data_IF_922404088955
#
_entry.id   IF_922404088955
#
_cell.length_a   1.000
_cell.length_b   1.000
_cell.length_c   1.000
_cell.angle_alpha   90.00
_cell.angle_beta   90.00
_cell.angle_gamma   90.00
#
_symmetry.space_group_name_H-M   'P 1'
#
loop_
_entity.id
_entity.type
_entity.pdbx_description
1 polymer ?
#
# COMPACT_ATOMS: atom_id res chain seq x y z
N UNK A 1 1.23 17.18 -3.77
CA UNK A 1 2.13 18.01 -3.24
C UNK A 1 2.36 19.71 -2.97
N UNK A 2 2.36 20.32 -2.17
CA UNK A 2 1.34 21.87 -2.36
C UNK A 2 1.77 22.44 -0.79
N UNK A 3 1.85 21.71 0.36
CA UNK A 3 1.94 23.35 1.07
C UNK A 3 2.92 23.22 2.31
N UNK A 4 3.44 21.95 2.60
CA UNK A 4 5.03 21.53 3.68
C UNK A 4 6.47 21.63 2.79
N UNK A 5 5.75 21.03 1.29
CA UNK A 5 7.42 21.52 0.44
C UNK A 5 7.10 23.10 0.17
N UNK A 6 6.14 23.74 0.27
CA UNK A 6 6.02 25.50 -0.25
C UNK A 6 6.56 26.16 1.05
N UNK A 7 6.63 25.06 2.30
CA UNK A 7 7.14 26.09 3.83
C UNK A 7 8.44 25.95 3.21
N UNK A 8 8.80 24.48 3.10
CA UNK A 8 10.62 24.25 2.99
C UNK A 8 11.33 25.35 1.92
N UNK A 9 10.18 25.35 0.52
CA UNK A 9 11.48 26.42 -0.63
C UNK A 9 11.35 27.41 -0.11
N UNK A 10 10.23 28.40 0.72
CA UNK A 10 10.05 30.03 1.31
C UNK A 10 11.01 29.89 1.87
N UNK A 11 11.51 29.25 2.42
CA UNK A 11 12.43 29.65 3.02
C UNK A 11 12.18 29.78 5.41
N UNK A 12 11.00 29.86 5.05
CA UNK A 12 9.90 30.10 6.66
C UNK A 12 9.89 28.88 7.18
N UNK A 13 10.34 27.58 7.19
CA UNK A 13 11.11 26.99 7.88
C UNK A 13 12.06 27.15 9.21
N UNK A 14 12.80 27.86 8.62
CA UNK A 14 13.73 28.57 9.72
C UNK A 14 12.74 29.48 10.69
N UNK A 15 12.02 30.26 10.42
CA UNK A 15 10.95 30.67 11.32
C UNK A 15 10.15 29.84 12.51
N UNK A 16 9.92 28.56 11.83
CA UNK A 16 9.26 27.52 12.74
C UNK A 16 10.33 27.47 14.32
N UNK A 17 10.02 28.05 15.14
CA UNK A 17 11.00 28.18 15.82
C UNK A 17 11.21 26.47 17.07
N UNK A 18 10.09 25.51 17.06
CA UNK A 18 10.20 24.21 17.21
C UNK A 18 10.71 23.18 16.69
N UNK A 19 12.43 22.60 17.31
CA UNK A 19 13.04 21.94 16.25
C UNK A 19 12.41 20.73 16.16
N UNK A 20 11.85 20.40 16.94
CA UNK A 20 10.84 18.96 16.40
C UNK A 20 9.87 19.48 15.39
N UNK A 21 9.11 19.99 15.74
CA UNK A 21 8.06 20.77 14.44
C UNK A 21 8.91 20.76 12.79
N UNK A 22 10.06 21.22 12.79
CA UNK A 22 11.40 21.51 12.25
C UNK A 22 11.27 20.03 11.30
N UNK A 23 11.77 19.22 12.68
CA UNK A 23 12.23 17.76 11.74
C UNK A 23 11.09 17.02 11.20
N UNK A 24 9.89 16.67 11.91
CA UNK A 24 8.84 16.67 11.18
C UNK A 24 8.51 17.21 10.16
N UNK A 25 8.50 18.48 9.66
CA UNK A 25 8.30 19.01 8.06
C UNK A 25 8.89 18.28 7.32
N UNK A 26 10.68 18.37 7.81
CA UNK A 26 11.55 17.96 6.95
C UNK A 26 11.23 16.63 6.38
N UNK A 27 10.98 15.32 7.36
CA UNK A 27 11.14 14.17 7.35
C UNK A 27 9.22 14.01 6.71
N UNK A 28 8.88 14.65 6.38
CA UNK A 28 7.35 14.12 6.43
C UNK A 28 6.97 13.51 4.94
N UNK A 29 7.82 14.08 3.80
CA UNK A 29 7.29 13.82 2.26
C UNK A 29 8.51 12.44 1.89
N UNK A 30 9.68 12.19 2.61
CA UNK A 30 10.44 10.97 2.73
C UNK A 30 9.57 9.96 3.42
N UNK A 31 8.60 9.78 4.44
CA UNK A 31 8.09 8.89 5.33
C UNK A 31 6.34 8.55 4.23
N UNK A 32 6.21 9.62 3.64
CA UNK A 32 5.04 9.70 2.61
C UNK A 32 5.35 8.70 1.43
N UNK A 33 6.60 8.64 0.92
CA UNK A 33 7.13 7.95 -0.38
C UNK A 33 7.67 7.16 0.18
N UNK A 34 8.21 6.89 0.94
CA UNK A 34 8.78 5.12 1.74
C UNK A 34 7.15 4.05 1.47
N UNK A 35 6.36 4.62 2.04
CA UNK A 35 4.81 3.85 2.11
C UNK A 35 4.14 4.07 1.13
N UNK A 36 4.38 5.28 0.30
CA UNK A 36 3.95 4.55 -1.32
C UNK A 36 5.03 3.69 -1.87
N UNK A 37 6.04 3.56 -1.92
CA UNK A 37 6.76 2.44 -2.49
C UNK A 37 6.64 1.08 -1.96
N UNK A 38 5.98 0.60 -0.95
CA UNK A 38 6.00 -0.74 -0.64
C UNK A 38 4.15 -1.20 -1.04
N UNK A 39 3.09 -0.13 -1.07
CA UNK A 39 1.81 0.01 -1.92
C UNK A 39 2.51 -0.66 -3.33
N UNK A 40 3.40 -0.07 -3.62
CA UNK A 40 3.52 -0.32 -5.19
C UNK A 40 3.85 -1.36 -5.43
N UNK A 41 5.19 -2.10 -4.96
CA UNK A 41 5.68 -3.02 -4.75
C UNK A 41 4.68 -3.98 -4.73
N UNK A 42 3.40 -4.07 -3.49
CA UNK A 42 2.55 -5.28 -3.57
C UNK A 42 1.33 -4.98 -4.61
N UNK A 43 1.56 -4.29 -5.24
CA UNK A 43 0.83 -4.09 -6.36
C UNK A 43 1.31 -4.33 -7.80
N UNK A 44 2.52 -3.99 -8.01
CA UNK A 44 3.22 -5.09 -9.42
C UNK A 44 3.17 -6.40 -8.74
N UNK A 45 3.72 -7.09 -7.62
CA UNK A 45 3.45 -8.19 -7.48
C UNK A 45 2.12 -9.42 -7.36
N UNK A 46 0.78 -8.59 -6.82
CA UNK A 46 -0.52 -8.68 -7.36
C UNK A 46 -0.62 -9.47 -8.91
N UNK A 47 -0.03 -7.89 -9.68
CA UNK A 47 -0.45 -7.94 -11.31
C UNK A 47 0.40 -8.93 -11.83
N UNK A 48 1.46 -8.63 -11.64
CA UNK A 48 2.71 -9.29 -12.46
C UNK A 48 2.47 -11.23 -12.11
N UNK A 49 2.36 -11.18 -11.34
CA UNK A 49 2.90 -12.66 -10.10
C UNK A 49 1.97 -13.52 -9.74
N UNK A 50 0.87 -13.30 -8.82
CA UNK A 50 -0.12 -13.22 -8.47
C UNK A 50 -1.61 -13.46 -9.34
N UNK A 51 -1.81 -13.02 -9.99
CA UNK A 51 -2.88 -13.06 -11.25
C UNK A 51 -2.33 -13.89 -11.81
N UNK A 52 -1.70 -13.84 -12.45
CA UNK A 52 -0.79 -14.78 -13.75
C UNK A 52 -0.83 -16.52 -13.08
N UNK A 53 -0.57 -16.44 -11.50
CA UNK A 53 -0.23 -18.02 -11.11
C UNK A 53 -1.60 -18.42 -10.95
N UNK A 54 -2.38 -18.01 -10.18
CA UNK A 54 -3.87 -18.28 -10.01
C UNK A 54 -4.75 -18.36 -11.42
N UNK A 55 -4.41 -17.70 -12.58
CA UNK A 55 -5.11 -17.81 -13.59
C UNK A 55 -4.66 -19.38 -14.68
N UNK A 56 -3.19 -19.76 -13.93
CA UNK A 56 -3.05 -21.50 -14.16
C UNK A 56 -4.19 -22.71 -13.75
N UNK A 57 -4.97 -22.06 -12.58
CA UNK A 57 -5.58 -22.81 -12.03
C UNK A 57 -6.88 -22.57 -11.74
N UNK A 58 -7.86 -21.35 -11.83
CA UNK A 58 -8.81 -21.10 -12.35
C UNK A 58 -8.94 -19.71 -13.22
N UNK A 59 -10.28 -20.05 -13.93
CA UNK A 59 -10.59 -18.89 -14.69
C UNK A 59 -10.93 -17.37 -14.24
N UNK A 60 -10.57 -16.36 -14.81
CA UNK A 60 -10.82 -14.69 -14.44
C UNK A 60 -12.15 -14.98 -14.44
N UNK A 61 -13.32 -15.63 -15.53
CA UNK A 61 -14.34 -15.46 -15.34
C UNK A 61 -15.22 -16.74 -14.63
N UNK A 62 -14.20 -17.33 -13.79
CA UNK A 62 -15.10 -18.13 -12.56
C UNK A 62 -15.18 -17.63 -11.56
N UNK A 63 -13.73 -16.68 -11.53
CA UNK A 63 -13.60 -15.83 -10.03
C UNK A 63 -14.56 -14.49 -9.91
N UNK A 64 -14.82 -13.87 -11.22
CA UNK A 64 -15.91 -12.72 -11.11
C UNK A 64 -17.25 -13.17 -11.06
N UNK A 65 -17.84 -14.13 -11.37
CA UNK A 65 -18.67 -14.76 -11.07
C UNK A 65 -19.19 -14.83 -9.60
N UNK A 66 -18.00 -15.38 -8.83
CA UNK A 66 -18.36 -15.43 -7.32
C UNK A 66 -18.56 -13.65 -6.18
N UNK A 67 -18.25 -12.44 -7.41
CA UNK A 67 -17.94 -11.50 -6.88
C UNK A 67 -19.91 -10.54 -7.07
N UNK A 68 -20.89 -11.59 -6.90
CA UNK A 68 -22.00 -11.06 -6.73
C UNK A 68 -22.41 -9.91 -7.87
N UNK A 69 -21.87 -9.03 -8.89
CA UNK A 69 -22.51 -8.69 -10.16
C UNK A 69 -22.32 -9.60 -11.15
N UNK A 70 -23.95 -9.56 -12.35
CA UNK A 70 -24.18 -10.14 -13.38
C UNK A 70 -23.73 -9.24 -14.34
N UNK A 71 -22.15 -9.78 -14.08
CA UNK A 71 -21.30 -9.18 -15.41
C UNK A 71 -21.92 -10.26 -16.32
N UNK A 72 -22.33 -10.00 -17.66
CA UNK A 72 -22.02 -10.44 -19.09
C UNK A 72 -21.21 -11.69 -18.93
N UNK A 73 -20.18 -12.30 -18.44
CA UNK A 73 -19.35 -13.35 -18.49
C UNK A 73 -19.62 -14.08 -19.53
N UNK A 74 -19.40 -14.58 -20.47
CA UNK A 74 -19.67 -16.04 -21.13
C UNK A 74 -18.66 -17.03 -20.81
N UNK A 75 -19.85 -18.05 -20.88
CA UNK A 75 -18.79 -19.61 -20.73
C UNK A 75 -17.44 -19.86 -20.61
N UNK A 76 -16.84 -20.14 -20.09
CA UNK A 76 -15.30 -20.83 -20.04
C UNK A 76 -15.54 -22.35 -20.17
N UNK A 77 -14.67 -22.60 -20.73
CA UNK A 77 -14.21 -23.88 -21.07
C UNK A 77 -13.21 -24.39 -19.92
N UNK A 78 -12.30 -23.71 -19.57
CA UNK A 78 -11.69 -24.14 -18.41
C UNK A 78 -12.08 -24.70 -16.97
N UNK A 79 -11.55 -25.99 -17.06
CA UNK A 79 -11.91 -26.49 -15.32
C UNK A 79 -10.69 -26.03 -14.38
N UNK A 80 -11.83 -25.78 -12.92
CA UNK A 80 -10.76 -25.07 -11.90
C UNK A 80 -9.58 -26.22 -11.49
N UNK A 81 -8.57 -26.35 -10.90
CA UNK A 81 -7.32 -27.28 -10.40
C UNK A 81 -7.41 -26.60 -8.68
N UNK A 82 -8.54 -26.63 -7.84
CA UNK A 82 -8.15 -26.18 -6.43
C UNK A 82 -7.16 -27.21 -6.09
N UNK A 83 -7.03 -28.22 -5.99
CA UNK A 83 -6.30 -29.05 -5.19
C UNK A 83 -4.71 -28.60 -5.61
N UNK A 84 -4.73 -28.30 -6.96
CA UNK A 84 -3.14 -27.80 -8.05
C UNK A 84 -2.65 -26.44 -7.45
N UNK A 85 -4.09 -25.32 -7.00
CA UNK A 85 -3.95 -24.38 -6.61
C UNK A 85 -3.28 -24.13 -5.46
N UNK A 86 -3.58 -24.93 -4.21
CA UNK A 86 -3.49 -25.02 -3.00
C UNK A 86 -2.03 -26.02 -2.55
N UNK A 87 -1.76 -26.61 -3.66
CA UNK A 87 0.16 -27.58 -3.66
C UNK A 87 0.62 -26.67 -4.43
N UNK A 88 0.58 -25.36 -5.07
CA UNK A 88 1.70 -24.73 -5.82
C UNK A 88 2.17 -23.93 -4.67
N UNK A 89 3.90 -24.38 -4.22
CA UNK A 89 4.70 -23.50 -3.73
C UNK A 89 5.02 -22.36 -4.01
N UNK A 90 5.25 -21.67 -5.57
CA UNK A 90 5.52 -21.10 -5.88
C UNK A 90 4.01 -19.74 -5.78
N UNK A 91 2.83 -20.00 -5.79
CA UNK A 91 1.84 -19.12 -5.04
C UNK A 91 1.83 -19.17 -3.62
N UNK A 92 2.12 -20.21 -3.14
CA UNK A 92 2.70 -20.40 -1.33
C UNK A 92 3.52 -18.78 -1.28
N UNK A 93 4.82 -18.96 -1.87
CA UNK A 93 6.18 -17.82 -1.93
C UNK A 93 5.27 -16.72 -2.28
N UNK A 94 4.66 -16.21 -3.33
CA UNK A 94 3.75 -15.12 -3.75
C UNK A 94 2.74 -14.51 -2.32
N UNK A 95 2.33 -15.35 -1.95
CA UNK A 95 1.01 -14.76 -0.86
C UNK A 95 1.85 -14.60 0.29
N UNK A 96 2.82 -15.51 0.84
CA UNK A 96 4.11 -14.84 2.01
C UNK A 96 4.47 -13.88 1.68
N UNK A 97 5.03 -13.43 0.57
CA UNK A 97 5.77 -12.06 -0.03
C UNK A 97 4.42 -10.77 0.04
N UNK A 98 3.44 -10.89 -0.20
CA UNK A 98 2.30 -10.21 -0.02
C UNK A 98 2.24 -9.76 1.41
N UNK A 99 2.01 -11.18 1.87
CA UNK A 99 1.54 -10.61 3.43
C UNK A 99 2.73 -9.87 4.34
N UNK A 100 3.93 -10.46 4.15
CA UNK A 100 4.75 -9.79 4.95
C UNK A 100 4.82 -8.44 4.14
N UNK A 101 4.68 -7.75 3.39
CA UNK A 101 5.01 -6.53 3.27
C UNK A 101 3.79 -5.92 3.33
N UNK A 102 2.39 -6.54 3.14
CA UNK A 102 1.50 -5.41 3.61
C UNK A 102 1.28 -5.73 5.28
N UNK A 103 1.65 -6.19 5.73
CA UNK A 103 2.39 -6.71 7.30
C UNK A 103 2.80 -4.63 7.56
N UNK A 104 4.23 -4.60 6.59
CA UNK A 104 5.12 -3.58 6.96
C UNK A 104 4.34 -2.28 6.13
N UNK A 105 3.65 -2.07 5.44
CA UNK A 105 2.96 -1.14 4.83
C UNK A 105 2.09 -0.50 6.30
N UNK A 106 1.52 -1.59 6.98
CA UNK A 106 0.38 -1.13 7.81
C UNK A 106 1.70 -1.05 9.07
N UNK A 107 2.59 -0.82 9.41
CA UNK A 107 3.49 -0.65 10.38
C UNK A 107 3.87 1.11 10.04
N UNK A 108 3.94 1.73 8.57
CA UNK A 108 4.88 2.51 8.35
C UNK A 108 3.34 3.55 7.80
N UNK A 109 2.09 2.87 7.73
CA UNK A 109 1.00 3.96 7.77
C UNK A 109 0.63 4.66 9.04
N UNK A 110 0.86 3.47 10.25
CA UNK A 110 0.87 3.85 11.12
C UNK A 110 1.37 4.20 12.36
N UNK A 111 2.73 4.90 11.89
CA UNK A 111 4.11 5.59 12.48
C UNK A 111 3.48 6.47 11.68
N UNK A 112 3.16 6.58 10.62
CA UNK A 112 2.89 8.39 10.02
C UNK A 112 1.74 9.01 10.66
N UNK A 113 0.36 7.98 11.01
CA UNK A 113 -0.60 8.36 11.43
C UNK A 113 0.00 8.97 12.88
N UNK A 114 0.80 8.04 13.66
CA UNK A 114 1.17 8.58 15.00
C UNK A 114 2.08 10.34 15.02
N UNK A 115 2.70 10.38 14.01
CA UNK A 115 3.92 11.56 13.17
C UNK A 115 2.70 12.41 13.26
N UNK A 116 1.42 12.34 12.20
CA UNK A 116 0.98 13.47 11.83
C UNK A 116 -0.05 13.95 13.39
N UNK A 117 -0.49 12.92 14.50
CA UNK A 117 -1.29 13.10 15.58
C UNK A 117 -0.32 14.04 16.38
N UNK A 118 0.64 13.90 16.62
CA UNK A 118 2.09 14.15 16.98
C UNK A 118 2.09 16.02 16.66
N UNK A 119 2.34 16.19 15.04
CA UNK A 119 2.28 17.35 14.70
C UNK A 119 1.19 18.24 15.04
N UNK A 120 0.08 17.57 14.92
CA UNK A 120 -0.86 18.26 15.30
C UNK A 120 -1.42 18.97 16.97
N UNK A 121 -1.26 18.03 17.79
CA UNK A 121 -0.84 18.26 19.45
C UNK A 121 0.39 19.18 19.55
N UNK A 122 1.70 18.98 18.99
CA UNK A 122 2.75 20.73 18.96
C UNK A 122 2.14 21.76 18.70
N UNK A 123 1.47 21.76 17.19
CA UNK A 123 1.12 23.38 16.60
C UNK A 123 -0.17 23.51 17.88
N UNK A 124 -0.82 22.94 18.58
CA UNK A 124 -1.46 23.17 19.04
C UNK A 124 -1.11 23.96 20.52
N UNK A 125 -0.16 22.85 20.77
CA UNK A 125 0.61 23.84 22.00
C UNK A 125 1.52 25.13 22.40
N UNK A 126 1.59 25.34 20.88
CA UNK A 126 2.32 26.77 20.14
C UNK A 126 1.16 27.98 20.43
N UNK A 127 0.22 27.72 20.18
CA UNK A 127 -1.03 28.78 20.05
C UNK A 127 -1.47 29.02 21.92
#
# INVERSE_FOLDING_TARGET
MGALNSIKMSGHLNSVQNAELRALITNYEDRINDAKEEGKLIQELIINKFIPAVNQYISLNQRVKYLGEEYAIGPTSFSPDYEGLFQDRSLEGIISYIYIWRIDELKEEEQLKEMMVKFISTLNEEN
#
